data_IF_158774457304
#
_entry.id   IF_158774457304
#
_cell.length_a   1.000
_cell.length_b   1.000
_cell.length_c   1.000
_cell.angle_alpha   90.00
_cell.angle_beta   90.00
_cell.angle_gamma   90.00
#
_symmetry.space_group_name_H-M   'P 1'
#
loop_
_entity.id
_entity.type
_entity.pdbx_description
1 polymer ?
#
# COMPACT_ATOMS: atom_id res chain seq x y z
N UNK A 1 23.84 -18.07 12.11
CA UNK A 1 24.08 -16.41 10.87
C UNK A 1 23.45 -16.94 9.67
N UNK A 2 22.00 -16.00 9.73
CA UNK A 2 20.94 -16.72 8.48
C UNK A 2 21.56 -14.97 7.87
N UNK A 3 22.18 -15.53 6.73
CA UNK A 3 22.22 -14.75 5.27
C UNK A 3 20.48 -14.38 4.86
N UNK A 4 19.80 -12.66 5.38
CA UNK A 4 18.86 -12.41 4.79
C UNK A 4 19.34 -12.10 3.22
N UNK A 5 18.52 -12.89 2.20
CA UNK A 5 19.03 -12.37 0.90
C UNK A 5 17.54 -11.20 1.20
N UNK A 6 17.66 -9.91 1.05
CA UNK A 6 17.03 -8.89 0.74
C UNK A 6 16.37 -8.80 -1.03
N UNK A 7 15.62 -9.64 -1.03
CA UNK A 7 14.96 -9.92 -2.12
C UNK A 7 14.18 -8.51 -2.90
N UNK A 8 14.84 -7.59 -3.53
CA UNK A 8 13.45 -6.13 -3.84
C UNK A 8 12.37 -6.65 -4.39
N UNK A 9 11.89 -8.13 -4.09
CA UNK A 9 10.48 -8.76 -4.50
C UNK A 9 9.59 -8.49 -3.20
N UNK A 10 10.01 -7.68 -1.94
CA UNK A 10 9.34 -8.13 -0.82
C UNK A 10 8.50 -6.39 -1.13
N UNK A 11 7.34 -6.80 -0.86
CA UNK A 11 5.76 -6.24 -0.25
C UNK A 11 6.62 -4.84 -0.01
N UNK A 12 6.20 -3.28 0.08
CA UNK A 12 6.25 -2.30 0.76
C UNK A 12 7.67 -1.70 0.00
N UNK A 13 9.17 -3.02 -1.49
CA UNK A 13 9.65 -1.79 -1.32
C UNK A 13 9.53 -1.28 -3.01
N UNK A 14 9.95 -1.87 -4.03
CA UNK A 14 9.66 -1.54 -5.54
C UNK A 14 8.72 -2.22 -5.88
N UNK A 15 8.17 -1.17 -6.49
CA UNK A 15 7.15 -2.00 -7.67
C UNK A 15 7.79 -2.88 -8.69
N UNK A 16 7.40 -3.63 -9.09
CA UNK A 16 7.83 -4.31 -9.91
C UNK A 16 6.96 -4.24 -11.49
N UNK A 17 7.67 -4.33 -12.60
CA UNK A 17 6.33 -3.68 -14.42
C UNK A 17 5.92 -5.36 -14.18
N UNK A 18 5.63 -6.27 -13.40
CA UNK A 18 4.40 -7.37 -13.64
C UNK A 18 3.83 -7.34 -12.70
N UNK A 19 3.83 -6.45 -11.30
CA UNK A 19 2.92 -6.48 -9.97
C UNK A 19 2.26 -5.10 -10.72
N UNK A 20 3.03 -4.39 -11.37
CA UNK A 20 2.05 -2.72 -11.64
C UNK A 20 0.94 -3.15 -12.84
N UNK A 21 1.82 -4.18 -13.76
CA UNK A 21 1.05 -4.42 -14.60
C UNK A 21 -0.17 -5.36 -14.07
N UNK A 22 -0.28 -6.35 -13.90
CA UNK A 22 -1.20 -6.68 -12.75
C UNK A 22 -2.39 -6.21 -12.27
N UNK A 23 -2.17 -5.13 -11.53
CA UNK A 23 -2.79 -4.27 -10.72
C UNK A 23 -3.79 -3.10 -11.62
N UNK A 24 -3.03 -2.72 -12.72
CA UNK A 24 -3.52 -1.57 -13.44
C UNK A 24 -4.47 -2.72 -14.45
N UNK A 25 -4.16 -3.92 -15.17
CA UNK A 25 -5.17 -4.32 -15.90
C UNK A 25 -6.03 -4.76 -15.04
N UNK A 26 -6.24 -5.30 -13.82
CA UNK A 26 -7.15 -5.85 -12.81
C UNK A 26 -7.84 -4.33 -11.91
N UNK A 27 -9.17 -4.18 -12.55
CA UNK A 27 -9.86 -3.49 -12.43
C UNK A 27 -10.53 -3.69 -11.04
N UNK A 28 -11.07 -4.67 -10.87
CA UNK A 28 -11.28 -5.33 -9.53
C UNK A 28 -10.52 -5.35 -8.55
N UNK A 29 -11.11 -5.48 -6.88
CA UNK A 29 -10.41 -5.72 -5.63
C UNK A 29 -9.24 -3.99 -5.56
N UNK A 30 -9.42 -3.05 -6.30
CA UNK A 30 -9.63 -1.37 -5.68
C UNK A 30 -10.39 -1.15 -4.63
N UNK A 31 -9.96 -0.44 -3.76
CA UNK A 31 -10.73 0.06 -2.50
C UNK A 31 -10.46 1.09 -2.51
N UNK A 32 -11.54 1.96 -2.07
CA UNK A 32 -11.30 3.57 -1.92
C UNK A 32 -11.12 3.40 -0.43
N UNK A 33 -9.89 3.96 -0.02
CA UNK A 33 -9.70 4.07 1.10
C UNK A 33 -9.31 5.88 1.69
N UNK A 34 -9.47 5.82 2.89
CA UNK A 34 -8.69 7.48 3.47
C UNK A 34 -7.29 7.26 4.64
N UNK A 35 -6.47 7.93 4.03
CA UNK A 35 -5.87 7.89 4.96
C UNK A 35 -6.15 8.68 6.63
N UNK A 36 -5.75 7.31 7.49
CA UNK A 36 -6.24 8.40 8.97
C UNK A 36 -5.20 8.49 10.02
N UNK A 37 -3.98 8.02 9.65
CA UNK A 37 -2.75 8.17 10.38
C UNK A 37 -1.34 7.87 9.60
N UNK A 38 -0.62 8.74 9.96
CA UNK A 38 0.98 8.74 8.90
C UNK A 38 1.65 8.33 9.87
N UNK A 39 2.61 7.32 9.99
CA UNK A 39 3.64 7.31 11.29
C UNK A 39 5.30 7.38 10.34
N UNK A 40 6.00 7.89 11.48
CA UNK A 40 7.71 8.45 11.22
C UNK A 40 8.24 7.17 10.59
N UNK A 41 7.34 5.77 11.10
CA UNK A 41 7.84 4.73 10.50
C UNK A 41 7.73 4.27 8.87
N UNK A 42 7.41 4.46 8.33
CA UNK A 42 6.69 4.99 7.35
C UNK A 42 5.13 4.18 7.09
N UNK A 43 4.76 3.23 7.92
CA UNK A 43 3.17 3.13 8.20
C UNK A 43 1.85 3.75 7.98
N UNK A 44 1.37 3.82 7.49
CA UNK A 44 0.17 4.11 6.91
C UNK A 44 -0.95 3.68 7.45
N UNK A 45 -1.58 4.64 8.01
CA UNK A 45 -3.02 3.80 8.57
C UNK A 45 -4.03 4.06 7.86
N UNK A 46 -4.93 3.45 7.57
CA UNK A 46 -6.19 3.40 6.11
C UNK A 46 -7.74 3.13 7.00
N UNK A 47 -8.53 3.70 6.10
CA UNK A 47 -9.77 3.20 6.58
C UNK A 47 -10.48 3.16 5.65
N UNK A 48 -11.10 2.02 5.05
CA UNK A 48 -11.71 1.55 3.53
C UNK A 48 -13.55 2.29 4.22
N UNK A 49 -13.80 3.36 2.93
CA UNK A 49 -14.87 4.29 2.63
C UNK A 49 -16.00 2.90 2.54
N UNK A 50 -15.82 2.05 2.07
CA UNK A 50 -17.14 1.43 1.49
C UNK A 50 -17.51 0.42 3.57
N UNK A 51 -16.65 -0.12 3.77
CA UNK A 51 -16.77 -0.92 5.06
C UNK A 51 -16.56 -0.76 6.37
N UNK A 52 -15.75 0.31 5.72
CA UNK A 52 -15.52 1.44 7.35
C UNK A 52 -14.43 0.11 8.29
N UNK A 53 -13.47 -0.88 6.70
CA UNK A 53 -12.55 -1.70 7.66
C UNK A 53 -11.21 -0.94 7.84
N UNK A 54 -10.80 -1.01 8.61
CA UNK A 54 -9.15 -0.69 8.75
C UNK A 54 -8.17 -1.77 8.89
N UNK A 55 -7.22 -1.13 8.09
CA UNK A 55 -5.75 -1.68 7.34
C UNK A 55 -4.59 -0.79 7.56
N UNK A 56 -3.73 -1.23 7.81
CA UNK A 56 -2.18 -0.86 7.70
C UNK A 56 -1.86 -0.93 6.71
N UNK A 57 -0.39 -0.06 6.12
CA UNK A 57 0.00 -0.42 4.77
C UNK A 57 1.39 0.30 5.20
N UNK A 58 2.57 -0.37 4.48
CA UNK A 58 3.94 0.07 5.07
C UNK A 58 4.67 0.29 3.21
N UNK A 59 5.16 0.88 3.25
CA UNK A 59 6.08 1.90 2.13
C UNK A 59 7.40 2.06 2.67
N UNK A 60 8.42 1.72 2.23
CA UNK A 60 9.92 2.31 2.52
C UNK A 60 10.16 3.41 2.65
N UNK A 61 9.69 4.14 1.58
CA UNK A 61 10.16 5.22 1.30
C UNK A 61 8.60 6.74 1.66
N UNK A 62 9.20 7.54 1.58
CA UNK A 62 7.71 8.25 1.82
C UNK A 62 6.62 8.45 0.84
N UNK A 63 5.79 8.15 0.89
CA UNK A 63 4.54 8.32 0.13
C UNK A 63 3.88 9.08 -0.68
N UNK A 64 4.22 10.41 0.56
CA UNK A 64 3.99 11.97 0.32
C UNK A 64 2.01 12.16 0.93
N UNK A 65 1.78 11.21 0.84
CA UNK A 65 0.10 10.88 1.60
C UNK A 65 0.01 12.26 2.64
N UNK A 66 -1.09 12.65 3.07
CA UNK A 66 -1.65 12.96 4.22
C UNK A 66 -2.58 12.91 4.71
N UNK A 67 -2.66 12.88 6.49
CA UNK A 67 -4.36 12.43 6.86
C UNK A 67 -5.26 13.01 6.21
N UNK A 68 -6.30 12.22 5.94
CA UNK A 68 -7.16 12.49 5.25
C UNK A 68 -7.72 12.46 3.54
N UNK A 69 -6.50 12.45 2.96
CA UNK A 69 -6.03 12.16 1.84
C UNK A 69 -6.96 10.72 1.08
N UNK A 70 -7.64 10.96 0.26
CA UNK A 70 -8.40 9.53 -0.41
C UNK A 70 -6.99 9.24 -1.49
N UNK A 71 -7.59 7.94 -1.01
CA UNK A 71 -5.95 6.85 -2.17
C UNK A 71 -7.05 5.73 -2.13
N UNK A 72 -6.29 4.82 -3.14
CA UNK A 72 -6.77 3.32 -3.33
C UNK A 72 -5.96 2.31 -3.67
N UNK A 73 -6.53 1.10 -2.65
CA UNK A 73 -5.91 0.06 -2.23
C UNK A 73 -5.96 -0.92 -3.03
N UNK A 74 -4.96 -1.86 -3.80
CA UNK A 74 -4.92 -3.11 -4.67
C UNK A 74 -4.71 -4.13 -3.60
N UNK A 75 -5.98 -4.93 -2.80
CA UNK A 75 -5.53 -5.90 -1.56
C UNK A 75 -4.93 -6.85 -2.10
N UNK A 76 -5.17 -7.45 -3.65
CA UNK A 76 -4.46 -8.61 -4.09
C UNK A 76 -2.79 -8.40 -4.61
N UNK A 77 -3.13 -7.49 -5.14
CA UNK A 77 -1.12 -7.24 -5.56
C UNK A 77 -0.78 -6.32 -4.90
N UNK A 78 -1.60 -5.76 -3.91
CA UNK A 78 -0.26 -4.88 -2.31
C UNK A 78 -0.16 -3.62 -2.83
N UNK A 79 -0.99 -2.96 -3.58
CA UNK A 79 -0.64 -1.80 -4.36
C UNK A 79 -1.37 -0.83 -4.05
N UNK A 80 -0.50 0.69 -3.67
CA UNK A 80 -1.24 1.59 -3.11
C UNK A 80 -1.16 2.57 -4.26
N UNK A 81 -2.25 3.15 -4.27
CA UNK A 81 -2.83 4.42 -5.59
C UNK A 81 -2.73 5.56 -4.71
N UNK A 82 -1.58 6.99 -5.18
CA UNK A 82 -1.51 7.86 -4.84
C UNK A 82 -1.84 8.91 -5.89
N UNK A 83 -2.77 9.55 -6.07
CA UNK A 83 -3.37 10.51 -7.33
C UNK A 83 -2.54 9.30 -8.45
N UNK A 84 -1.76 9.63 -9.32
CA UNK A 84 -1.36 8.78 -10.39
C UNK A 84 0.17 8.01 -9.86
N UNK A 85 0.55 8.01 -8.65
CA UNK A 85 1.45 7.23 -8.08
C UNK A 85 1.44 5.83 -7.86
N UNK A 86 1.87 4.96 -8.21
CA UNK A 86 1.72 3.33 -7.63
C UNK A 86 3.04 2.89 -6.76
N UNK A 87 2.26 2.67 -5.74
CA UNK A 87 3.34 2.15 -4.38
C UNK A 87 3.31 0.48 -4.12
N UNK A 88 4.09 -0.24 -4.18
CA UNK A 88 4.00 -1.54 -3.93
C UNK A 88 4.03 -1.48 -2.39
N UNK A 89 3.51 -2.31 -1.14
CA UNK A 89 2.66 -1.90 -0.06
C UNK A 89 3.10 -3.32 0.77
N UNK A 90 3.15 -2.95 1.84
CA UNK A 90 3.62 -4.31 2.93
C UNK A 90 2.12 -4.09 3.65
N UNK A 91 0.47 -4.89 3.34
CA UNK A 91 -0.24 -4.78 4.65
C UNK A 91 -0.15 -5.31 5.77
N UNK A 92 -0.53 -4.97 6.82
CA UNK A 92 -0.99 -5.06 8.35
C UNK A 92 -1.94 -5.47 8.87
N UNK A 93 -2.78 -5.89 9.80
CA UNK A 93 -4.10 -5.71 10.26
C UNK A 93 -3.76 -4.40 12.11
N UNK A 94 -4.56 -3.95 11.88
CA UNK A 94 -4.69 -3.03 12.70
C UNK A 94 -4.93 -3.94 14.01
N UNK A 95 -3.94 -3.20 15.24
CA UNK A 95 -3.95 -4.09 16.81
C UNK A 95 -4.46 -3.35 17.37
#
# INVERSE_FOLDING_TARGET
>A
MTYSLRSGFEAGYELNAIQRMAAVTTASHWRDVVVTAVGDDGWIDLVDVDSQAESRVWHHEATGVSVGEPVSLHGQYSVLAVGRALFSVRTAPVT
#
